data_IF_602512454553
#
_entry.id   IF_602512454553
#
_cell.length_a   1.000
_cell.length_b   1.000
_cell.length_c   1.000
_cell.angle_alpha   90.00
_cell.angle_beta   90.00
_cell.angle_gamma   90.00
#
_symmetry.space_group_name_H-M   'P 1'
#
loop_
_entity.id
_entity.type
_entity.pdbx_description
1 polymer ?
#
# COMPACT_ATOMS: atom_id res chain seq x y z
N UNK A 1 9.53 -7.93 -30.04
CA UNK A 1 9.10 -8.26 -28.58
C UNK A 1 8.85 -9.83 -28.53
N UNK A 2 10.34 -10.51 -27.72
CA UNK A 2 10.60 -12.02 -27.17
C UNK A 2 9.22 -12.16 -26.10
N UNK A 3 8.57 -13.72 -26.16
CA UNK A 3 8.14 -14.01 -25.29
C UNK A 3 8.09 -14.37 -23.74
N UNK A 4 9.63 -13.78 -23.95
CA UNK A 4 9.53 -13.58 -21.82
C UNK A 4 9.04 -12.10 -21.55
N UNK A 5 8.06 -11.21 -22.21
CA UNK A 5 7.83 -9.95 -22.12
C UNK A 5 6.45 -10.21 -21.24
N UNK A 6 6.91 -9.63 -19.91
CA UNK A 6 6.09 -8.55 -18.65
C UNK A 6 4.99 -9.61 -18.20
N UNK A 7 5.40 -10.53 -17.31
CA UNK A 7 4.90 -11.10 -16.73
C UNK A 7 4.18 -10.59 -15.52
N UNK A 8 4.97 -9.41 -15.15
CA UNK A 8 4.69 -8.48 -13.99
C UNK A 8 3.39 -7.20 -14.52
N UNK A 9 2.94 -7.33 -15.56
CA UNK A 9 1.59 -6.21 -15.84
C UNK A 9 0.20 -7.47 -15.41
N UNK A 10 -0.33 -6.45 -14.63
CA UNK A 10 -1.53 -7.01 -13.75
C UNK A 10 -1.76 -6.26 -12.23
N UNK A 11 -2.58 -6.73 -12.01
CA UNK A 11 -2.67 -6.25 -10.39
C UNK A 11 -2.65 -7.18 -9.22
N UNK A 12 -1.71 -6.86 -8.35
CA UNK A 12 -1.12 -7.72 -7.19
C UNK A 12 -1.86 -7.33 -6.00
N UNK A 13 -2.54 -8.04 -5.40
CA UNK A 13 -3.04 -8.09 -3.85
C UNK A 13 -1.48 -7.94 -2.94
N UNK A 14 -1.60 -6.65 -1.54
CA UNK A 14 -0.42 -6.94 -0.63
C UNK A 14 -0.51 -8.49 0.16
N UNK A 15 0.31 -8.43 0.48
CA UNK A 15 0.71 -9.92 1.66
C UNK A 15 1.37 -9.50 2.44
N UNK A 16 2.85 -8.97 2.61
CA UNK A 16 3.01 -8.89 3.39
C UNK A 16 4.37 -7.93 2.94
N UNK A 17 4.60 -6.89 3.86
CA UNK A 17 6.15 -6.16 3.85
C UNK A 17 6.79 -6.08 5.26
N UNK A 18 8.30 -6.77 5.26
CA UNK A 18 9.10 -6.86 5.88
C UNK A 18 10.23 -6.19 5.86
N UNK A 19 10.97 -5.30 6.43
CA UNK A 19 12.78 -5.25 6.26
C UNK A 19 13.59 -6.07 7.44
N UNK A 20 14.73 -6.19 6.84
CA UNK A 20 15.93 -7.12 7.72
C UNK A 20 16.66 -5.73 8.21
N UNK A 21 16.91 -6.28 9.99
CA UNK A 21 18.23 -5.28 10.17
C UNK A 21 19.55 -6.13 9.72
N UNK A 22 21.16 -5.56 9.94
CA UNK A 22 22.11 -6.09 9.42
C UNK A 22 22.53 -6.65 10.68
N UNK A 23 21.43 -6.97 11.74
CA UNK A 23 21.75 -7.96 12.88
C UNK A 23 20.80 -9.24 12.65
N UNK A 24 20.03 -8.85 11.94
CA UNK A 24 19.17 -10.01 11.08
C UNK A 24 17.59 -9.92 12.11
N UNK A 25 17.06 -8.78 12.90
CA UNK A 25 16.07 -8.75 13.45
C UNK A 25 14.96 -8.13 12.21
N UNK A 26 13.98 -9.04 12.31
CA UNK A 26 12.74 -8.68 11.31
C UNK A 26 12.04 -7.11 11.89
N UNK A 27 11.64 -6.40 11.19
CA UNK A 27 11.39 -5.12 11.20
C UNK A 27 10.19 -4.64 10.21
N UNK A 28 8.85 -4.07 10.37
CA UNK A 28 7.60 -3.93 10.01
C UNK A 28 7.59 -2.66 9.75
N UNK A 29 8.55 -1.51 8.62
CA UNK A 29 8.52 -0.27 8.73
C UNK A 29 7.19 0.10 8.52
N UNK A 30 5.90 -0.70 7.92
CA UNK A 30 4.98 0.51 8.10
C UNK A 30 3.96 -0.34 8.70
N UNK A 31 3.91 -1.07 9.76
CA UNK A 31 3.11 -1.76 10.75
C UNK A 31 3.33 -3.46 10.09
N UNK A 32 2.39 -4.60 11.07
CA UNK A 32 2.07 -5.50 10.91
C UNK A 32 1.47 -6.14 9.65
N UNK A 33 0.61 -4.69 9.82
CA UNK A 33 -1.26 -5.22 9.13
C UNK A 33 -1.91 -4.64 8.27
N UNK A 34 -1.04 -3.83 7.26
CA UNK A 34 -1.49 -3.14 6.15
C UNK A 34 -1.90 -4.38 4.92
N UNK A 35 -2.93 -3.64 3.75
CA UNK A 35 -3.51 -3.70 2.88
C UNK A 35 -3.24 -3.24 1.85
N UNK A 36 -3.24 -3.93 0.96
CA UNK A 36 -3.64 -2.53 -0.58
C UNK A 36 -3.15 -3.77 -1.74
N UNK A 37 -3.04 -2.76 -2.66
CA UNK A 37 -2.39 -3.41 -4.04
C UNK A 37 -0.96 -2.96 -4.86
N UNK A 38 -0.81 -3.59 -5.55
CA UNK A 38 0.57 -3.11 -6.63
C UNK A 38 -0.01 -3.42 -8.32
N UNK A 39 0.29 -1.94 -8.59
CA UNK A 39 -0.45 -2.59 -10.34
C UNK A 39 0.79 -1.94 -11.28
N UNK A 40 0.91 -3.21 -12.01
CA UNK A 40 1.89 -3.02 -13.07
C UNK A 40 1.57 -2.58 -14.73
N UNK A 41 1.99 -1.41 -14.81
CA UNK A 41 0.96 -1.72 -16.44
C UNK A 41 1.92 -1.47 -17.90
N UNK A 42 1.06 -2.06 -18.88
CA UNK A 42 2.26 -2.48 -19.95
C UNK A 42 2.99 -1.37 -20.77
N UNK A 43 3.11 0.06 -20.11
CA UNK A 43 3.68 1.37 -20.44
C UNK A 43 5.33 0.81 -19.53
N UNK A 44 4.87 0.44 -18.32
CA UNK A 44 6.44 0.49 -17.79
C UNK A 44 6.24 0.81 -16.18
N UNK A 45 5.03 1.61 -16.13
CA UNK A 45 4.62 1.96 -15.04
C UNK A 45 4.23 1.60 -13.78
N UNK A 46 4.65 1.49 -12.58
CA UNK A 46 4.18 1.19 -11.32
C UNK A 46 3.45 2.00 -10.38
N UNK A 47 2.38 1.59 -9.69
CA UNK A 47 1.71 2.48 -8.61
C UNK A 47 1.78 1.23 -7.46
N UNK A 48 1.79 1.63 -6.04
CA UNK A 48 1.34 1.13 -4.76
C UNK A 48 0.77 1.68 -3.97
N UNK A 49 -0.58 1.42 -3.67
CA UNK A 49 -1.36 1.30 -2.65
C UNK A 49 -1.26 0.77 -1.29
N UNK A 50 -0.98 1.27 -0.34
CA UNK A 50 -1.12 0.79 1.15
C UNK A 50 -1.88 1.72 2.00
N UNK A 51 -2.87 1.24 2.86
CA UNK A 51 -3.19 1.63 3.87
C UNK A 51 -3.41 0.76 5.31
N UNK A 52 -3.15 1.47 6.59
CA UNK A 52 -3.24 1.25 7.69
C UNK A 52 -4.81 0.69 7.99
N UNK A 53 -5.13 -0.57 8.75
CA UNK A 53 -6.54 -0.96 8.82
C UNK A 53 -7.19 0.17 10.02
N UNK A 54 -6.35 0.26 11.03
CA UNK A 54 -6.46 1.10 11.68
C UNK A 54 -6.84 2.48 11.56
N UNK A 55 -6.74 3.15 10.33
CA UNK A 55 -7.14 4.14 10.32
C UNK A 55 -8.23 4.79 10.08
N UNK A 56 -8.64 5.93 11.31
CA UNK A 56 -10.50 6.31 11.55
C UNK A 56 -11.04 6.88 10.20
N UNK A 57 -11.88 6.42 10.14
CA UNK A 57 -13.04 6.52 9.26
C UNK A 57 -13.45 8.26 9.53
N UNK A 58 -13.81 8.92 8.68
CA UNK A 58 -14.39 10.25 8.64
C UNK A 58 -15.83 9.91 9.38
N UNK A 59 -16.05 10.81 10.65
CA UNK A 59 -17.22 10.59 11.53
C UNK A 59 -18.70 10.78 10.74
N UNK A 60 -18.17 11.74 9.60
CA UNK A 60 -19.85 11.98 8.95
C UNK A 60 -19.74 10.79 7.98
N UNK A 61 -18.99 10.24 7.59
CA UNK A 61 -18.89 9.52 6.43
C UNK A 61 -18.79 9.89 5.00
N UNK A 62 -18.47 11.56 5.28
CA UNK A 62 -18.00 12.26 4.02
C UNK A 62 -16.62 12.59 4.14
N UNK A 63 -15.27 12.42 3.33
CA UNK A 63 -13.99 12.67 3.47
C UNK A 63 -14.08 14.18 3.13
N UNK A 64 -15.13 14.38 2.46
CA UNK A 64 -14.82 16.29 1.99
C UNK A 64 -15.64 17.11 2.75
N UNK A 65 -15.75 16.59 3.87
CA UNK A 65 -16.56 16.98 5.40
C UNK A 65 -15.98 16.62 6.46
N UNK A 66 -14.64 16.45 6.15
CA UNK A 66 -13.27 15.75 7.49
C UNK A 66 -13.19 16.77 8.19
N UNK A 67 -12.85 17.51 9.92
CA UNK A 67 -12.49 17.99 10.47
C UNK A 67 -11.00 18.13 10.05
N UNK A 68 -10.45 19.38 10.08
CA UNK A 68 -9.18 19.40 10.43
C UNK A 68 -8.00 18.22 10.99
N UNK A 69 -8.81 17.95 12.34
CA UNK A 69 -8.17 16.80 13.12
C UNK A 69 -8.16 15.06 12.22
N UNK A 70 -9.38 15.15 11.63
CA UNK A 70 -9.71 13.97 11.16
C UNK A 70 -9.10 14.17 9.85
N UNK A 71 -9.31 15.01 9.05
CA UNK A 71 -7.95 15.08 7.77
C UNK A 71 -6.43 14.94 8.20
N UNK A 72 -6.05 15.45 9.12
CA UNK A 72 -4.39 15.43 9.61
C UNK A 72 -4.19 13.76 10.00
N UNK A 73 -5.14 13.24 10.65
CA UNK A 73 -4.86 11.52 11.48
C UNK A 73 -5.37 10.73 10.05
N UNK A 74 -5.53 11.37 8.79
CA UNK A 74 -5.76 10.37 7.13
C UNK A 74 -4.90 9.81 6.67
#
# INVERSE_FOLDING_TARGET
>A
MSARENQLTGTWKYISLSGKSTQGDVLYPYGEHMFGMLMYDPGGFMSVLLMHPDRPGFASGDMMKGTPEELNAA
#
